data_IF_011133743775
#
_entry.id   IF_011133743775
#
_cell.length_a   1.000
_cell.length_b   1.000
_cell.length_c   1.000
_cell.angle_alpha   90.00
_cell.angle_beta   90.00
_cell.angle_gamma   90.00
#
_symmetry.space_group_name_H-M   'P 1'
#
loop_
_entity.id
_entity.type
_entity.pdbx_description
1 polymer ?
#
# COMPACT_ATOMS: atom_id res chain seq x y z
N UNK A 1 -10.03 -7.60 0.09
CA UNK A 1 -9.89 -6.81 0.78
C UNK A 1 -10.68 -7.50 2.43
N UNK A 2 -9.78 -7.91 3.71
CA UNK A 2 -10.31 -8.67 3.90
C UNK A 2 -10.29 -8.56 5.27
N UNK A 3 -10.86 -7.39 5.58
CA UNK A 3 -11.20 -7.39 7.11
C UNK A 3 -12.67 -6.35 7.15
N UNK A 4 -13.33 -7.94 7.50
CA UNK A 4 -14.82 -7.53 7.37
C UNK A 4 -15.34 -7.55 9.19
N UNK A 5 -14.35 -6.90 9.84
CA UNK A 5 -14.86 -6.23 11.03
C UNK A 5 -15.62 -4.98 11.25
N UNK A 6 -16.51 -4.57 11.30
CA UNK A 6 -17.56 -3.48 10.93
C UNK A 6 -17.09 -3.11 12.56
N UNK A 7 -16.83 -3.47 13.43
CA UNK A 7 -16.87 -2.71 14.94
C UNK A 7 -15.20 -3.21 15.43
N UNK A 8 -14.28 -2.38 14.38
CA UNK A 8 -12.96 -2.56 14.86
C UNK A 8 -12.39 -1.53 15.97
N UNK A 9 -11.91 -1.95 16.78
CA UNK A 9 -11.71 -0.75 18.10
C UNK A 9 -10.04 -0.22 17.85
N UNK A 10 -10.63 1.29 18.00
CA UNK A 10 -9.78 2.56 17.58
C UNK A 10 -8.50 2.36 18.81
N UNK A 11 -7.37 2.16 18.83
CA UNK A 11 -6.03 2.24 19.22
C UNK A 11 -5.28 3.34 19.44
N UNK A 12 -4.16 4.07 19.99
CA UNK A 12 -4.13 4.96 20.23
C UNK A 12 -2.55 5.10 19.67
N UNK A 13 -2.70 4.95 18.63
CA UNK A 13 -0.99 4.70 17.87
C UNK A 13 0.39 6.19 17.99
N UNK A 14 0.73 6.34 19.19
CA UNK A 14 1.04 7.47 19.43
C UNK A 14 1.48 8.05 21.06
N UNK A 15 2.49 8.91 21.33
CA UNK A 15 2.42 9.17 23.02
C UNK A 15 3.48 8.78 23.25
N UNK A 16 4.52 8.57 23.12
CA UNK A 16 6.04 7.87 23.64
C UNK A 16 6.35 9.38 24.57
N UNK A 17 6.64 9.47 25.69
CA UNK A 17 6.20 11.26 26.33
C UNK A 17 8.01 11.56 26.25
N UNK A 18 8.85 11.14 25.41
CA UNK A 18 10.34 11.53 25.04
C UNK A 18 10.34 12.35 23.12
N UNK A 19 8.94 11.87 22.30
CA UNK A 19 8.83 12.39 21.37
C UNK A 19 8.36 14.03 21.21
N UNK A 20 9.06 15.15 20.61
CA UNK A 20 8.07 16.34 21.21
C UNK A 20 7.27 16.88 20.04
N UNK A 21 6.10 17.15 20.78
CA UNK A 21 4.74 17.14 19.78
C UNK A 21 5.07 18.65 18.83
N UNK A 22 5.99 18.89 17.84
CA UNK A 22 6.31 19.51 17.30
C UNK A 22 6.67 19.46 15.64
N UNK A 23 5.89 19.66 14.47
CA UNK A 23 6.13 19.12 13.67
C UNK A 23 6.96 19.72 12.72
N UNK A 24 8.15 18.11 12.47
CA UNK A 24 9.39 18.45 11.71
C UNK A 24 8.75 18.13 10.27
N UNK A 25 9.49 19.76 9.92
CA UNK A 25 9.87 19.30 8.29
C UNK A 25 11.08 18.38 7.67
N UNK A 26 11.25 17.40 7.44
CA UNK A 26 11.94 16.37 6.32
C UNK A 26 11.58 16.47 4.85
N UNK A 27 12.20 16.67 4.30
CA UNK A 27 12.31 16.37 2.62
C UNK A 27 13.09 14.87 2.39
N UNK A 28 12.11 13.92 1.74
CA UNK A 28 12.93 12.76 1.44
C UNK A 28 12.93 12.62 -0.13
N UNK A 29 14.03 12.27 -0.59
CA UNK A 29 13.98 11.63 -2.14
C UNK A 29 13.57 10.13 -2.14
N UNK A 30 12.35 9.89 -3.20
CA UNK A 30 12.20 8.56 -3.55
C UNK A 30 13.36 8.12 -3.96
N UNK A 31 13.40 6.44 -4.10
CA UNK A 31 14.28 5.82 -5.56
C UNK A 31 12.96 5.17 -6.12
N UNK A 32 13.44 4.80 -7.38
CA UNK A 32 12.92 4.07 -8.09
C UNK A 32 12.85 2.71 -8.25
N UNK A 33 11.85 1.60 -8.20
CA UNK A 33 11.97 0.40 -7.85
C UNK A 33 11.06 -0.76 -8.75
N UNK A 34 10.80 -1.81 -9.11
CA UNK A 34 10.20 -2.32 -9.87
C UNK A 34 9.67 -3.14 -8.89
N UNK A 35 7.83 -2.99 -9.12
CA UNK A 35 7.16 -3.72 -8.99
C UNK A 35 6.40 -5.03 -9.70
N UNK A 36 5.98 -6.20 -8.88
CA UNK A 36 6.29 -7.15 -10.00
C UNK A 36 7.58 -7.29 -10.81
N UNK A 37 7.33 -7.83 -11.97
CA UNK A 37 8.13 -7.28 -12.95
C UNK A 37 8.21 -6.15 -14.31
N UNK A 38 6.59 -5.52 -13.89
CA UNK A 38 6.75 -4.77 -15.14
C UNK A 38 6.59 -2.93 -14.46
N UNK A 39 5.92 -3.03 -13.62
CA UNK A 39 5.84 -1.33 -13.23
C UNK A 39 6.37 -0.84 -11.95
N UNK A 40 6.99 0.34 -12.59
CA UNK A 40 8.49 1.16 -11.95
C UNK A 40 7.61 1.88 -10.87
N UNK A 41 7.69 1.81 -9.48
CA UNK A 41 7.45 2.82 -8.43
C UNK A 41 8.55 3.35 -7.71
N UNK A 42 8.21 4.91 -7.47
CA UNK A 42 8.68 5.49 -6.69
C UNK A 42 8.66 5.29 -5.15
N UNK A 43 9.21 4.37 -4.65
CA UNK A 43 9.31 3.87 -3.51
C UNK A 43 9.48 5.23 -2.12
N UNK A 44 8.81 5.92 -1.36
CA UNK A 44 9.52 6.78 -0.65
C UNK A 44 9.83 5.76 0.97
N UNK A 45 9.00 5.24 1.40
CA UNK A 45 9.50 4.37 2.68
C UNK A 45 9.24 2.73 2.25
N UNK A 46 10.49 2.07 3.09
CA UNK A 46 11.28 2.47 3.66
C UNK A 46 12.92 2.96 3.58
N UNK A 47 13.08 4.08 3.68
CA UNK A 47 14.20 5.09 3.37
C UNK A 47 15.47 5.37 4.73
N UNK A 48 16.51 5.58 4.10
CA UNK A 48 17.75 5.10 4.77
C UNK A 48 17.37 6.74 5.61
N UNK A 49 17.77 7.03 7.18
CA UNK A 49 17.39 8.11 8.13
C UNK A 49 16.38 7.52 8.48
N UNK A 50 14.96 7.11 7.79
CA UNK A 50 12.85 6.81 7.78
C UNK A 50 12.60 5.67 7.24
N UNK A 51 12.34 4.76 8.50
CA UNK A 51 12.02 3.90 8.01
C UNK A 51 10.65 3.27 8.18
N UNK A 52 10.05 4.04 8.99
CA UNK A 52 8.27 4.46 9.09
C UNK A 52 7.86 6.26 9.50
N UNK A 53 6.44 6.20 9.41
CA UNK A 53 5.79 7.51 10.15
C UNK A 53 4.62 7.14 10.80
N UNK A 54 4.74 7.11 11.93
CA UNK A 54 3.76 6.42 12.69
C UNK A 54 3.98 4.86 12.80
N UNK A 55 2.67 4.17 12.24
CA UNK A 55 2.21 2.93 11.23
C UNK A 55 2.47 2.67 10.69
N UNK A 56 3.36 3.79 9.05
CA UNK A 56 3.82 3.67 8.16
C UNK A 56 4.95 2.95 8.15
N UNK A 57 4.96 2.00 7.43
CA UNK A 57 6.25 1.13 6.91
C UNK A 57 6.86 1.13 5.47
N UNK A 58 5.52 1.23 4.74
CA UNK A 58 5.71 1.00 3.42
C UNK A 58 5.28 2.09 2.40
N UNK A 59 5.62 2.87 1.22
CA UNK A 59 5.03 3.83 0.78
C UNK A 59 5.66 3.72 -0.63
N UNK A 60 4.90 3.38 -1.39
CA UNK A 60 5.06 3.39 -2.96
C UNK A 60 4.05 4.49 -4.02
N UNK A 61 4.87 5.29 -4.26
CA UNK A 61 3.88 5.98 -5.36
C UNK A 61 4.23 5.60 -6.87
N UNK A 62 3.14 5.04 -7.25
CA UNK A 62 3.16 4.20 -8.71
C UNK A 62 1.97 5.38 -9.62
N UNK A 63 2.65 5.03 -11.20
CA UNK A 63 2.22 6.14 -12.33
C UNK A 63 2.26 7.61 -11.80
N UNK A 64 1.72 8.53 -12.21
CA UNK A 64 1.12 8.60 -13.89
C UNK A 64 1.80 8.15 -15.23
N UNK A 65 1.16 6.92 -15.64
CA UNK A 65 1.81 6.20 -15.98
C UNK A 65 0.76 6.05 -17.66
N UNK A 66 1.59 5.87 -19.00
CA UNK A 66 0.07 5.64 -20.21
C UNK A 66 0.61 4.19 -19.81
N UNK A 67 -0.21 2.98 -20.00
CA UNK A 67 -0.22 1.77 -19.98
C UNK A 67 -1.28 1.26 -20.77
N UNK A 68 -1.45 2.19 -21.73
CA UNK A 68 -2.25 1.61 -22.89
C UNK A 68 -1.96 0.71 -23.45
N UNK A 69 -1.01 0.50 -23.96
CA UNK A 69 -0.20 -0.49 -24.92
C UNK A 69 0.76 -1.17 -24.30
N UNK A 70 0.57 -1.40 -22.84
CA UNK A 70 1.48 -2.22 -22.18
C UNK A 70 0.22 -2.58 -21.47
N UNK A 71 0.37 -3.89 -20.50
CA UNK A 71 0.10 -4.82 -19.64
C UNK A 71 -0.31 -4.30 -18.05
N UNK A 72 0.42 -2.93 -17.72
CA UNK A 72 0.17 -2.60 -16.83
C UNK A 72 0.83 -3.21 -15.51
N UNK A 73 0.37 -3.10 -14.44
CA UNK A 73 0.63 -3.46 -12.98
C UNK A 73 0.35 -4.77 -12.79
N UNK A 74 1.34 -6.30 -12.76
CA UNK A 74 1.09 -7.14 -13.01
C UNK A 74 1.82 -8.00 -12.02
N UNK A 75 1.57 -7.86 -10.59
CA UNK A 75 1.78 -8.24 -9.16
C UNK A 75 0.80 -9.82 -9.01
N UNK A 76 2.10 -10.80 -8.94
CA UNK A 76 1.49 -12.38 -8.91
C UNK A 76 1.38 -12.54 -7.41
N UNK A 77 0.49 -13.68 -7.38
CA UNK A 77 0.39 -13.91 -5.66
C UNK A 77 1.33 -14.47 -5.39
N UNK A 78 1.26 -13.06 -3.81
CA UNK A 78 2.42 -12.62 -2.89
C UNK A 78 1.93 -13.27 -1.56
N UNK A 79 2.68 -13.23 -0.33
CA UNK A 79 2.10 -13.13 0.99
C UNK A 79 2.62 -11.80 1.54
N UNK A 80 1.60 -11.52 2.39
CA UNK A 80 2.24 -10.53 3.70
C UNK A 80 1.16 -11.31 4.90
N UNK A 81 2.03 -10.75 6.27
CA UNK A 81 1.76 -10.55 7.66
C UNK A 81 1.90 -9.48 8.61
N UNK A 82 1.03 -9.65 9.38
CA UNK A 82 1.16 -8.60 10.26
C UNK A 82 1.15 -7.12 9.92
N UNK A 83 0.79 -7.00 8.77
CA UNK A 83 0.28 -5.39 8.38
C UNK A 83 -1.11 -5.38 7.59
N UNK A 84 -1.21 -3.85 7.16
CA UNK A 84 -1.99 -3.71 5.98
C UNK A 84 -1.81 -3.18 5.20
N UNK A 85 -1.93 -3.32 4.06
CA UNK A 85 -2.24 -2.45 2.96
C UNK A 85 -3.02 -1.43 2.33
N UNK A 86 -3.01 -0.35 2.34
CA UNK A 86 -4.17 0.58 1.76
C UNK A 86 -3.30 1.20 0.16
N UNK A 87 -4.44 1.07 -0.80
CA UNK A 87 -4.18 1.36 -1.89
C UNK A 87 -5.41 2.40 -2.44
N UNK A 88 -4.49 3.42 -2.88
CA UNK A 88 -5.76 4.91 -3.02
C UNK A 88 -5.10 5.39 -4.66
N UNK A 89 -6.40 5.25 -5.50
CA UNK A 89 -6.12 5.26 -6.48
C UNK A 89 -6.41 6.53 -7.45
N UNK A 90 -6.05 7.55 -7.87
CA UNK A 90 -6.17 8.82 -8.55
C UNK A 90 -7.09 8.59 -10.01
N UNK A 91 -6.52 7.48 -10.67
CA UNK A 91 -6.95 7.02 -11.94
C UNK A 91 -6.65 5.45 -12.61
N UNK A 92 -7.02 5.24 -13.32
CA UNK A 92 -6.98 3.67 -13.96
C UNK A 92 -7.78 2.39 -13.29
N UNK A 93 -8.01 1.27 -13.51
CA UNK A 93 -8.67 0.58 -12.22
C UNK A 93 -7.29 -0.73 -11.69
N UNK A 94 -7.48 -0.93 -10.94
CA UNK A 94 -6.68 -2.37 -10.11
C UNK A 94 -7.67 -3.31 -9.34
N UNK A 95 -7.56 -3.81 -10.38
CA UNK A 95 -7.94 -5.60 -9.44
C UNK A 95 -7.48 -6.25 -8.29
N UNK A 96 -7.75 -6.36 -7.59
CA UNK A 96 -7.28 -7.09 -6.35
C UNK A 96 -7.96 -8.44 -6.31
N UNK A 97 -7.40 -9.57 -5.76
CA UNK A 97 -7.39 -10.84 -5.62
C UNK A 97 -6.97 -11.36 -4.25
N UNK A 98 -7.35 -11.95 -3.46
CA UNK A 98 -6.76 -12.37 -2.36
C UNK A 98 -7.14 -13.82 -2.03
N UNK A 99 -6.82 -14.50 -0.91
CA UNK A 99 -6.29 -15.99 -0.66
C UNK A 99 -7.75 -16.21 0.43
N UNK A 100 -8.72 -15.24 0.65
CA UNK A 100 -10.01 -15.20 1.53
C UNK A 100 -10.85 -15.71 0.37
N UNK A 101 -10.89 -15.21 -0.91
CA UNK A 101 -12.02 -15.59 -1.45
C UNK A 101 -12.42 -13.80 -2.32
N UNK A 102 -11.68 -12.74 -1.63
CA UNK A 102 -12.40 -11.53 -2.15
C UNK A 102 -11.97 -11.64 -3.44
N UNK A 103 -12.27 -10.74 -4.29
CA UNK A 103 -11.91 -10.10 -5.87
C UNK A 103 -12.81 -8.80 -5.38
N UNK A 104 -11.97 -7.98 -6.07
CA UNK A 104 -12.27 -6.31 -6.04
C UNK A 104 -11.59 -5.59 -6.92
N UNK A 105 -12.18 -4.60 -7.65
CA UNK A 105 -11.96 -3.44 -9.11
C UNK A 105 -11.82 -2.33 -8.06
N UNK A 106 -10.60 -1.57 -7.51
CA UNK A 106 -10.24 -0.12 -7.38
C UNK A 106 -10.33 0.31 -8.02
N UNK A 107 -11.60 1.58 -8.18
CA UNK A 107 -11.34 2.61 -9.21
C UNK A 107 -10.88 3.91 -8.83
N UNK A 108 -11.04 5.11 -9.31
CA UNK A 108 -10.18 6.27 -9.13
C UNK A 108 -11.01 6.85 -8.14
N UNK A 109 -10.56 7.75 -6.94
CA UNK A 109 -10.99 7.76 -5.42
C UNK A 109 -11.79 6.81 -4.65
N UNK A 110 -11.40 5.99 -4.82
CA UNK A 110 -12.01 4.45 -3.97
C UNK A 110 -10.22 4.03 -2.98
N UNK A 111 -10.58 3.88 -2.20
CA UNK A 111 -9.61 3.54 -1.28
C UNK A 111 -9.73 1.97 -0.95
N UNK A 112 -8.80 0.83 -1.06
CA UNK A 112 -8.94 -0.53 -1.09
C UNK A 112 -7.59 -0.32 0.58
N UNK A 113 -8.63 -1.48 1.23
CA UNK A 113 -8.04 -1.92 2.43
C UNK A 113 -7.73 -3.30 2.50
N UNK A 114 -6.65 -4.14 2.95
CA UNK A 114 -6.45 -5.74 3.08
C UNK A 114 -5.87 -5.71 4.41
N UNK A 115 -6.38 -6.38 5.05
CA UNK A 115 -5.83 -6.70 6.16
C UNK A 115 -5.28 -8.10 6.47
N UNK A 116 -3.77 -8.37 6.89
CA UNK A 116 -3.49 -9.39 6.49
C UNK A 116 -3.67 -10.64 7.28
N UNK A 117 -3.65 -9.48 8.90
CA UNK A 117 -3.81 -10.18 10.08
C UNK A 117 -2.71 -11.82 10.16
N UNK A 118 -2.64 -12.64 10.30
CA UNK A 118 -1.96 -14.14 10.45
C UNK A 118 -0.95 -14.47 9.37
N UNK A 119 -1.48 -13.71 8.49
CA UNK A 119 -1.00 -14.28 6.92
C UNK A 119 -2.36 -14.05 5.34
N UNK A 120 -1.95 -13.59 4.62
CA UNK A 120 -3.30 -13.48 3.50
C UNK A 120 -1.64 -13.62 2.11
N UNK A 121 -2.81 -14.00 1.24
CA UNK A 121 -2.06 -13.88 0.15
C UNK A 121 -2.85 -13.11 -0.96
N UNK A 122 -2.18 -12.48 -1.70
CA UNK A 122 -3.24 -11.79 -2.92
C UNK A 122 -2.11 -11.13 -4.58
N UNK A 123 -2.84 -10.87 -4.96
CA UNK A 123 -2.00 -10.25 -6.71
C UNK A 123 -2.83 -8.81 -6.60
N UNK A 124 -2.41 -8.44 -7.79
CA UNK A 124 -2.82 -6.65 -7.79
C UNK A 124 -2.62 -6.60 -9.03
N UNK A 125 -3.87 -6.52 -10.31
CA UNK A 125 -3.50 -6.68 -11.54
C UNK A 125 -4.09 -5.03 -12.22
N UNK A 126 -3.62 -4.39 -13.25
CA UNK A 126 -4.36 -3.44 -13.73
C UNK A 126 -4.78 -4.53 -15.09
N UNK A 127 -6.55 -4.25 -15.29
CA UNK A 127 -7.32 -5.06 -15.77
C UNK A 127 -7.18 -4.33 -17.41
#
# INVERSE_FOLDING_TARGET
>A
MSNLDRDAVPSLCGGRGFVVAEPVRELLSPRNVKLGESTEVRRLLPNLGRRMVGAWCFVDHYGPDDIADEPGMQVPPHPHMGLQTVSWLHEGEVLHRDSTGSLQTIRPRQLGLMTSGRAISHSEESP
#
